data_IF_844142619295
#
_entry.id   IF_844142619295
#
_cell.length_a   1.000
_cell.length_b   1.000
_cell.length_c   1.000
_cell.angle_alpha   90.00
_cell.angle_beta   90.00
_cell.angle_gamma   90.00
#
_symmetry.space_group_name_H-M   'P 1'
#
loop_
_entity.id
_entity.type
_entity.pdbx_description
1 polymer ?
#
# COMPACT_ATOMS: atom_id res chain seq x y z
N UNK A 1 -21.19 -5.56 4.62
CA UNK A 1 -19.89 -5.46 5.04
C UNK A 1 -19.44 -6.10 5.35
N UNK A 2 -18.44 -7.18 4.80
CA UNK A 2 -17.44 -7.97 5.59
C UNK A 2 -17.13 -7.53 7.01
N UNK A 3 -16.65 -6.21 7.39
CA UNK A 3 -16.76 -5.34 8.79
C UNK A 3 -17.25 -4.48 9.39
N UNK A 4 -18.91 -5.16 9.64
CA UNK A 4 -19.77 -3.95 10.12
C UNK A 4 -19.09 -2.95 11.17
N UNK A 5 -17.90 -3.74 11.96
CA UNK A 5 -17.59 -2.72 13.00
C UNK A 5 -16.49 -2.02 12.65
N UNK A 6 -16.49 -1.19 11.45
CA UNK A 6 -15.69 -0.65 11.19
C UNK A 6 -15.98 0.66 10.10
N UNK A 7 -17.51 0.81 10.48
CA UNK A 7 -18.61 1.89 10.27
C UNK A 7 -18.93 2.49 11.27
N UNK A 8 -18.53 2.28 12.10
CA UNK A 8 -18.71 3.58 13.26
C UNK A 8 -18.08 4.13 13.72
N UNK A 9 -17.88 5.54 14.25
CA UNK A 9 -16.76 6.35 14.42
C UNK A 9 -16.03 5.75 15.66
N UNK A 10 -14.84 5.53 16.41
CA UNK A 10 -14.70 5.22 17.67
C UNK A 10 -13.82 4.24 17.25
N UNK A 11 -12.95 3.11 18.49
CA UNK A 11 -12.17 2.41 18.48
C UNK A 11 -13.13 0.83 18.32
N UNK A 12 -13.41 0.31 17.27
CA UNK A 12 -13.63 -0.80 17.29
C UNK A 12 -13.09 -1.81 18.12
N UNK A 13 -13.69 -2.96 19.03
CA UNK A 13 -13.27 -3.66 19.78
C UNK A 13 -13.27 -5.13 19.75
N UNK A 14 -11.74 -5.34 18.98
CA UNK A 14 -12.27 -6.98 18.68
C UNK A 14 -11.52 -7.99 19.79
N UNK A 15 -12.09 -7.58 21.05
CA UNK A 15 -11.34 -8.26 22.20
C UNK A 15 -10.04 -8.48 22.30
N UNK A 16 -9.70 -9.24 23.16
CA UNK A 16 -8.55 -9.88 23.35
C UNK A 16 -7.71 -10.82 22.37
N UNK A 17 -6.37 -10.47 21.87
CA UNK A 17 -5.82 -11.14 20.82
C UNK A 17 -5.11 -12.44 21.54
N UNK A 18 -5.62 -13.51 20.52
CA UNK A 18 -4.57 -15.28 20.77
C UNK A 18 -3.01 -14.72 21.47
N UNK A 19 -2.61 -15.24 22.54
CA UNK A 19 -1.25 -15.18 22.99
C UNK A 19 -0.65 -15.94 21.85
N UNK A 20 0.73 -15.01 21.40
CA UNK A 20 1.46 -15.01 20.52
C UNK A 20 2.64 -16.33 20.91
N UNK A 21 2.93 -16.88 20.15
CA UNK A 21 4.17 -17.97 20.90
C UNK A 21 5.48 -17.35 20.58
N UNK A 22 5.74 -17.35 22.15
CA UNK A 22 7.38 -16.77 22.08
C UNK A 22 8.11 -17.25 21.53
N UNK A 23 8.56 -18.48 20.70
CA UNK A 23 9.64 -19.26 20.40
C UNK A 23 9.22 -19.12 18.60
N UNK A 24 8.08 -18.29 18.37
CA UNK A 24 8.14 -18.08 16.75
C UNK A 24 9.04 -17.48 16.33
N UNK A 25 9.52 -17.76 15.71
CA UNK A 25 10.81 -16.90 14.82
C UNK A 25 10.05 -15.98 13.41
N UNK A 26 10.53 -14.99 12.94
CA UNK A 26 10.06 -14.63 11.21
C UNK A 26 11.47 -15.22 10.66
N UNK A 27 11.64 -16.21 9.81
CA UNK A 27 12.39 -16.35 9.33
C UNK A 27 12.06 -16.49 7.46
N UNK A 28 13.22 -16.09 6.39
CA UNK A 28 12.69 -15.77 5.24
C UNK A 28 13.23 -14.58 4.60
N UNK A 29 13.30 -15.00 2.95
CA UNK A 29 13.34 -13.53 2.52
C UNK A 29 11.86 -13.04 1.37
N UNK A 30 12.55 -11.85 2.05
CA UNK A 30 11.23 -10.63 1.23
C UNK A 30 11.74 -10.94 -0.14
N UNK A 31 10.83 -11.26 -0.59
CA UNK A 31 10.63 -11.28 -2.68
C UNK A 31 10.58 -10.31 -3.27
N UNK A 32 9.85 -9.52 -2.21
CA UNK A 32 9.38 -7.98 -2.74
C UNK A 32 8.85 -7.10 -1.51
N UNK A 33 8.90 -5.81 -1.66
CA UNK A 33 8.45 -5.20 -0.90
C UNK A 33 6.65 -5.39 -1.03
N UNK A 34 5.98 -5.08 0.14
CA UNK A 34 4.46 -4.75 0.31
C UNK A 34 3.82 -3.92 -0.70
N UNK A 35 4.46 -2.23 -0.89
CA UNK A 35 4.18 -1.65 -1.86
C UNK A 35 5.31 -1.52 -3.08
N UNK A 36 5.09 -2.03 -3.88
CA UNK A 36 4.80 -2.11 -5.42
C UNK A 36 5.57 -0.86 -5.89
N UNK A 37 4.38 -0.16 -5.79
CA UNK A 37 4.45 1.19 -6.55
C UNK A 37 4.01 2.27 -5.56
N UNK A 38 4.81 3.28 -5.21
CA UNK A 38 4.97 4.08 -4.17
C UNK A 38 3.97 5.19 -4.49
N UNK A 39 3.92 5.62 -5.65
CA UNK A 39 2.69 6.62 -6.22
C UNK A 39 1.35 6.49 -6.30
N UNK A 40 0.99 4.93 -6.64
CA UNK A 40 -0.25 4.02 -6.37
C UNK A 40 -0.67 3.59 -5.30
N UNK A 41 -0.56 3.57 -4.55
CA UNK A 41 -0.77 3.08 -2.84
C UNK A 41 -2.39 2.81 -2.34
N UNK A 42 -3.19 3.99 -3.15
CA UNK A 42 -4.52 4.08 -2.98
C UNK A 42 -5.14 4.39 -3.44
N UNK A 43 -6.78 3.88 -3.75
CA UNK A 43 -7.58 4.80 -4.64
C UNK A 43 -7.30 6.16 -5.15
N UNK A 44 -7.42 6.69 -4.27
CA UNK A 44 -6.99 8.54 -5.07
C UNK A 44 -6.35 8.95 -5.75
N UNK A 45 -5.12 8.05 -5.46
CA UNK A 45 -3.64 8.05 -6.01
C UNK A 45 -3.86 7.17 -7.49
N UNK A 46 -4.48 6.34 -7.68
CA UNK A 46 -4.47 5.61 -8.64
C UNK A 46 -5.70 6.56 -9.31
N UNK A 47 -6.52 6.80 -9.28
CA UNK A 47 -7.52 7.43 -10.11
C UNK A 47 -6.77 9.31 -9.94
N UNK A 48 -5.48 9.47 -9.70
CA UNK A 48 -4.85 10.80 -10.00
C UNK A 48 -4.38 10.85 -11.36
N UNK A 49 -4.38 11.64 -12.48
CA UNK A 49 -3.32 11.62 -14.04
C UNK A 49 -2.41 11.88 -13.61
N UNK A 50 -1.67 12.53 -12.46
CA UNK A 50 -0.34 13.31 -12.19
C UNK A 50 0.57 11.90 -11.43
N UNK A 51 -0.42 11.27 -10.63
CA UNK A 51 0.48 10.27 -9.70
C UNK A 51 0.83 9.07 -10.52
N UNK A 52 -0.04 9.09 -11.77
CA UNK A 52 0.37 7.56 -12.89
C UNK A 52 1.45 8.18 -14.02
N UNK A 53 1.47 9.60 -14.33
CA UNK A 53 2.70 9.92 -14.99
C UNK A 53 3.99 9.75 -14.04
N UNK A 54 3.59 10.23 -12.66
CA UNK A 54 5.09 10.11 -12.09
C UNK A 54 5.38 8.23 -11.52
N UNK A 55 4.42 7.41 -11.62
CA UNK A 55 5.16 6.23 -11.71
C UNK A 55 5.54 5.76 -12.76
N UNK A 56 4.78 5.99 -14.18
CA UNK A 56 5.63 5.53 -15.69
C UNK A 56 7.26 5.85 -15.68
N UNK A 57 7.18 7.19 -14.98
CA UNK A 57 8.40 8.07 -15.39
C UNK A 57 9.19 7.44 -14.03
N UNK A 58 9.35 7.69 -12.97
CA UNK A 58 10.44 7.48 -11.70
C UNK A 58 10.61 5.60 -11.92
N UNK A 59 9.54 5.08 -11.62
CA UNK A 59 9.23 3.49 -11.33
C UNK A 59 9.28 2.75 -12.64
N UNK A 60 8.68 2.76 -13.84
CA UNK A 60 8.51 2.32 -14.97
C UNK A 60 9.17 2.43 -16.28
N UNK A 61 10.46 4.10 -16.00
CA UNK A 61 11.13 4.25 -17.34
C UNK A 61 10.56 4.40 -18.66
N UNK A 62 9.37 4.77 -18.13
CA UNK A 62 8.77 5.92 -19.72
C UNK A 62 9.24 6.90 -19.98
N UNK A 63 9.44 6.59 -21.47
CA UNK A 63 10.21 8.39 -21.30
C UNK A 63 9.05 9.72 -21.83
N UNK A 64 8.86 10.19 -20.59
CA UNK A 64 8.02 11.43 -21.03
C UNK A 64 8.88 12.50 -22.27
N UNK A 65 8.09 12.63 -23.33
CA UNK A 65 9.15 13.27 -23.90
C UNK A 65 8.94 14.92 -23.57
N UNK A 66 9.98 15.08 -22.56
CA UNK A 66 10.25 16.09 -22.42
C UNK A 66 10.16 17.56 -23.66
N UNK A 67 9.24 18.16 -23.65
CA UNK A 67 9.88 19.52 -24.71
C UNK A 67 10.25 20.51 -23.77
N UNK A 68 11.45 20.14 -24.42
CA UNK A 68 12.68 21.10 -24.03
C UNK A 68 12.20 22.36 -22.72
N UNK A 69 12.64 22.86 -21.72
CA UNK A 69 12.82 23.74 -21.13
C UNK A 69 14.20 24.74 -21.29
#
# INVERSE_FOLDING_TARGET
AEVPALGEEGLADYGALPAADSSAKADGMLEAYPIKDFYLTNPIARASAVMQQCSAELLHGEELKEAAE
#
